data_IF_058011512562
#
_entry.id   IF_058011512562
#
_cell.length_a   1.000
_cell.length_b   1.000
_cell.length_c   1.000
_cell.angle_alpha   90.00
_cell.angle_beta   90.00
_cell.angle_gamma   90.00
#
_symmetry.space_group_name_H-M   'P 1'
#
loop_
_entity.id
_entity.type
_entity.pdbx_description
1 polymer ?
#
# COMPACT_ATOMS: atom_id res chain seq x y z
N UNK A 1 38.73 -13.64 23.11
CA UNK A 1 37.66 -14.71 23.17
C UNK A 1 37.15 -15.19 21.70
N UNK A 2 37.57 -16.30 21.13
CA UNK A 2 37.37 -16.96 19.81
C UNK A 2 36.19 -16.75 19.44
N UNK A 3 36.28 -16.29 18.11
CA UNK A 3 35.16 -16.15 16.78
C UNK A 3 35.05 -17.41 17.08
N UNK A 4 34.21 -18.73 17.12
CA UNK A 4 33.73 -19.54 16.87
C UNK A 4 33.91 -19.47 15.19
N UNK A 5 34.18 -20.11 14.53
CA UNK A 5 33.77 -20.03 13.01
C UNK A 5 32.94 -21.16 12.51
N UNK A 6 31.61 -20.59 12.74
CA UNK A 6 30.55 -21.17 12.39
C UNK A 6 30.64 -21.66 10.81
N UNK A 7 30.47 -22.84 10.60
CA UNK A 7 30.65 -23.51 9.86
C UNK A 7 29.74 -23.06 8.35
N UNK A 8 30.42 -22.60 7.19
CA UNK A 8 29.66 -21.98 6.03
C UNK A 8 28.02 -22.76 5.72
N UNK A 9 28.19 -24.24 5.69
CA UNK A 9 26.70 -24.64 5.87
C UNK A 9 25.66 -24.64 6.90
N UNK A 10 26.19 -24.68 8.09
CA UNK A 10 25.16 -24.10 8.99
C UNK A 10 24.89 -22.42 8.93
N UNK A 11 25.37 -21.45 8.31
CA UNK A 11 25.51 -20.19 8.24
C UNK A 11 24.26 -20.15 7.00
N UNK A 12 24.39 -20.57 5.79
CA UNK A 12 23.40 -20.77 4.85
C UNK A 12 22.41 -22.03 5.16
N UNK A 13 21.97 -22.90 5.97
CA UNK A 13 21.23 -23.43 6.32
C UNK A 13 19.56 -22.51 6.95
N UNK A 14 21.02 -21.65 8.16
CA UNK A 14 19.95 -21.44 9.00
C UNK A 14 19.08 -19.54 8.05
N UNK A 15 20.04 -19.09 7.69
CA UNK A 15 19.34 -18.21 6.56
C UNK A 15 18.19 -18.66 5.84
N UNK A 16 17.95 -20.01 5.18
CA UNK A 16 17.52 -20.57 4.00
C UNK A 16 15.87 -20.69 5.14
N UNK A 17 16.13 -21.06 6.05
CA UNK A 17 14.70 -21.47 7.72
C UNK A 17 14.66 -19.94 7.67
N UNK A 18 15.70 -19.49 7.91
CA UNK A 18 14.70 -17.68 8.46
C UNK A 18 13.89 -17.21 7.01
N UNK A 19 14.50 -16.98 6.03
CA UNK A 19 13.60 -16.96 4.90
C UNK A 19 12.35 -17.42 4.48
N UNK A 20 11.96 -18.50 5.34
CA UNK A 20 10.61 -19.90 5.17
C UNK A 20 10.22 -19.26 6.41
N UNK A 21 10.36 -18.62 7.40
CA UNK A 21 9.34 -18.36 8.17
C UNK A 21 9.15 -16.83 8.00
N UNK A 22 10.42 -15.93 7.42
CA UNK A 22 9.90 -14.76 7.37
C UNK A 22 8.58 -14.91 5.96
N UNK A 23 8.81 -15.67 5.35
CA UNK A 23 7.49 -15.73 3.76
C UNK A 23 5.97 -16.02 4.81
N UNK A 24 6.05 -17.28 5.67
CA UNK A 24 5.26 -17.65 6.00
C UNK A 24 4.21 -16.33 6.86
N UNK A 25 5.06 -15.75 7.62
CA UNK A 25 4.64 -14.88 8.41
C UNK A 25 4.49 -13.67 7.54
N UNK A 26 4.92 -13.55 6.51
CA UNK A 26 4.42 -12.09 5.90
C UNK A 26 2.74 -12.54 4.93
N UNK A 27 2.98 -14.07 4.70
CA UNK A 27 1.35 -14.24 3.90
C UNK A 27 0.15 -14.31 5.60
N UNK A 28 0.51 -15.28 6.10
CA UNK A 28 -0.24 -15.14 7.37
C UNK A 28 -0.71 -13.77 7.75
N UNK A 29 -0.02 -12.68 7.64
CA UNK A 29 -0.56 -11.41 7.96
C UNK A 29 -1.42 -10.85 7.55
N UNK A 30 -1.06 -10.96 6.07
CA UNK A 30 -1.81 -10.66 5.24
C UNK A 30 -3.15 -11.29 4.82
N UNK A 31 -2.89 -12.40 4.73
CA UNK A 31 -4.44 -13.55 4.92
C UNK A 31 -4.99 -12.84 6.22
N UNK A 32 -4.72 -12.60 7.58
CA UNK A 32 -5.23 -12.38 8.64
C UNK A 32 -5.92 -10.88 8.27
N UNK A 33 -5.57 -9.99 8.16
CA UNK A 33 -5.40 -8.48 7.86
C UNK A 33 -6.92 -8.71 6.71
N UNK A 34 -6.81 -9.34 5.59
CA UNK A 34 -7.89 -9.28 4.47
C UNK A 34 -9.21 -10.11 5.08
N UNK A 35 -9.20 -11.23 5.72
CA UNK A 35 -10.20 -11.95 6.69
C UNK A 35 -10.73 -10.89 7.91
N UNK A 36 -9.76 -10.31 8.32
CA UNK A 36 -10.80 -9.53 9.24
C UNK A 36 -11.32 -8.38 8.66
N UNK A 37 -10.91 -7.96 7.57
CA UNK A 37 -11.46 -6.41 6.75
C UNK A 37 -13.04 -7.40 6.23
N UNK A 38 -12.96 -8.40 5.92
CA UNK A 38 -13.65 -9.11 4.59
C UNK A 38 -15.59 -9.28 6.16
N UNK A 39 -14.77 -9.82 6.82
CA UNK A 39 -15.37 -9.91 7.92
C UNK A 39 -16.09 -8.99 8.57
N UNK A 40 -15.13 -7.76 8.58
CA UNK A 40 -16.27 -6.38 9.11
C UNK A 40 -17.25 -5.72 8.04
N UNK A 41 -16.89 -6.11 6.63
CA UNK A 41 -17.97 -5.48 5.47
C UNK A 41 -19.11 -6.70 5.60
N UNK A 42 -19.01 -7.90 6.15
CA UNK A 42 -20.15 -8.76 6.38
C UNK A 42 -21.25 -8.48 7.82
N UNK A 43 -22.38 -7.88 7.80
CA UNK A 43 -23.53 -7.33 8.59
C UNK A 43 -23.84 -8.78 9.33
N UNK A 44 -23.36 -10.00 8.99
CA UNK A 44 -24.11 -11.16 9.74
C UNK A 44 -23.56 -11.99 10.15
N UNK A 45 -22.12 -11.67 10.30
CA UNK A 45 -20.84 -12.58 11.30
C UNK A 45 -21.14 -12.07 12.92
N UNK A 46 -21.25 -13.39 13.11
CA UNK A 46 -20.75 -13.35 14.97
C UNK A 46 -19.73 -12.36 15.51
N UNK A 47 -19.69 -11.73 16.52
CA UNK A 47 -19.13 -10.97 16.86
C UNK A 47 -18.03 -11.60 17.58
N UNK A 48 -17.96 -13.25 17.79
CA UNK A 48 -16.90 -13.91 17.81
C UNK A 48 -15.74 -14.13 16.92
N UNK A 49 -16.12 -14.50 16.11
CA UNK A 49 -15.47 -14.58 14.69
C UNK A 49 -14.59 -13.99 14.63
N UNK A 50 -15.51 -12.13 14.61
CA UNK A 50 -15.05 -10.93 13.89
C UNK A 50 -13.72 -10.79 15.08
N UNK A 51 -14.17 -10.57 16.15
CA UNK A 51 -12.93 -10.42 17.79
C UNK A 51 -11.66 -11.63 17.10
N UNK A 52 -11.82 -12.88 17.31
CA UNK A 52 -10.62 -13.78 16.83
C UNK A 52 -10.13 -13.39 15.38
N UNK A 53 -10.81 -13.25 14.39
CA UNK A 53 -10.12 -12.57 13.08
C UNK A 53 -9.28 -11.36 13.23
N UNK A 54 -9.72 -10.42 14.17
CA UNK A 54 -9.11 -8.50 14.73
C UNK A 54 -7.53 -9.78 15.87
N UNK A 55 -7.59 -10.38 16.61
CA UNK A 55 -6.78 -11.06 17.40
C UNK A 55 -5.55 -11.43 16.16
N UNK A 56 -5.56 -12.60 15.37
CA UNK A 56 -5.48 -13.17 14.48
C UNK A 56 -4.52 -12.18 13.38
N UNK A 57 -4.83 -11.07 12.99
CA UNK A 57 -4.04 -9.84 12.24
C UNK A 57 -3.67 -9.05 13.69
N UNK A 58 -3.97 -8.82 14.48
CA UNK A 58 -3.00 -7.83 15.24
C UNK A 58 -1.47 -9.32 15.83
N UNK A 59 -1.74 -10.54 16.00
CA UNK A 59 -0.94 -11.37 16.23
C UNK A 59 0.13 -11.66 14.81
N UNK A 60 -0.65 -11.38 13.60
CA UNK A 60 0.59 -11.50 12.60
C UNK A 60 1.42 -10.51 12.03
N UNK A 61 1.12 -9.02 12.77
CA UNK A 61 1.68 -7.98 12.22
C UNK A 61 2.72 -7.54 13.66
N UNK A 62 2.41 -8.19 14.57
CA UNK A 62 3.04 -8.16 15.60
C UNK A 62 4.71 -9.34 15.45
N UNK A 63 4.33 -10.70 15.06
CA UNK A 63 5.12 -11.56 14.76
C UNK A 63 6.10 -10.97 13.65
N UNK A 64 5.33 -10.41 12.31
CA UNK A 64 6.23 -9.72 10.83
C UNK A 64 7.28 -8.66 11.40
N UNK A 65 6.36 -7.77 12.52
CA UNK A 65 7.49 -7.05 13.09
C UNK A 65 8.67 -7.31 14.28
N UNK A 66 8.38 -8.09 14.86
CA UNK A 66 9.39 -8.74 15.81
C UNK A 66 10.75 -9.23 15.19
N UNK A 67 9.69 -10.20 14.21
CA UNK A 67 10.96 -11.31 13.49
C UNK A 67 11.82 -10.04 12.19
N UNK A 68 11.23 -9.48 11.46
CA UNK A 68 11.63 -8.86 10.21
C UNK A 68 12.75 -7.87 11.01
N UNK A 69 12.72 -7.39 12.61
CA UNK A 69 13.60 -6.84 13.05
C UNK A 69 14.69 -8.13 13.30
N UNK A 70 14.71 -9.11 13.98
CA UNK A 70 15.19 -10.50 14.21
C UNK A 70 16.31 -10.60 12.97
N UNK A 71 15.38 -11.12 11.61
CA UNK A 71 16.09 -11.39 10.82
C UNK A 71 17.16 -9.83 10.26
N UNK A 72 16.65 -8.97 9.80
CA UNK A 72 17.68 -7.97 9.96
C UNK A 72 19.16 -7.72 10.51
N UNK A 73 18.75 -8.27 12.00
CA UNK A 73 19.89 -8.23 12.92
C UNK A 73 20.71 -9.59 12.75
N UNK A 74 20.44 -10.46 12.55
CA UNK A 74 20.96 -11.77 11.96
C UNK A 74 21.46 -11.66 10.81
N UNK A 75 21.22 -11.35 9.78
CA UNK A 75 21.17 -11.53 8.19
C UNK A 75 21.29 -10.08 7.40
N UNK A 76 22.42 -8.97 7.88
CA UNK A 76 22.15 -7.62 7.78
C UNK A 76 22.93 -7.54 6.29
N UNK A 77 22.92 -8.39 5.19
CA UNK A 77 23.63 -8.36 4.11
C UNK A 77 22.71 -9.15 3.29
N UNK A 78 21.67 -9.96 3.76
CA UNK A 78 20.67 -10.84 2.89
C UNK A 78 20.22 -10.00 2.04
N UNK A 79 20.04 -10.63 0.98
CA UNK A 79 19.24 -10.34 -0.43
C UNK A 79 18.52 -10.93 0.21
N UNK A 80 16.75 -10.67 -0.06
CA UNK A 80 15.75 -11.78 0.19
C UNK A 80 15.22 -11.96 -1.56
N UNK A 81 15.11 -13.35 -1.65
CA UNK A 81 14.28 -13.63 -3.07
C UNK A 81 13.29 -13.09 -3.11
N UNK A 82 13.03 -12.64 -4.73
CA UNK A 82 12.31 -11.65 -5.74
C UNK A 82 10.91 -12.28 -4.58
N UNK A 83 10.41 -13.44 -4.82
CA UNK A 83 9.43 -13.68 -4.22
C UNK A 83 9.14 -13.88 -2.78
N UNK A 84 9.97 -13.45 -1.88
CA UNK A 84 9.78 -13.22 -0.54
C UNK A 84 10.02 -11.58 -0.25
N UNK A 85 10.30 -10.99 -0.96
CA UNK A 85 10.39 -9.70 -1.53
C UNK A 85 9.13 -9.01 -1.80
N UNK A 86 8.74 -9.65 -3.18
CA UNK A 86 7.26 -8.97 -3.66
C UNK A 86 6.03 -9.16 -2.13
N UNK A 87 5.86 -10.14 -1.48
CA UNK A 87 5.38 -10.87 -0.42
C UNK A 87 5.60 -9.66 0.92
N UNK A 88 6.54 -9.19 1.21
CA UNK A 88 6.91 -8.34 1.70
C UNK A 88 6.47 -6.61 1.85
N UNK A 89 6.47 -6.58 -0.08
CA UNK A 89 5.67 -5.62 -0.50
C UNK A 89 4.14 -5.11 -0.20
N UNK A 90 3.40 -6.39 -0.44
CA UNK A 90 2.42 -6.93 -0.06
C UNK A 90 1.56 -6.59 1.08
N UNK A 91 2.09 -7.41 2.28
CA UNK A 91 1.81 -7.03 3.50
C UNK A 91 2.38 -5.96 4.15
N UNK A 92 2.94 -4.92 3.47
CA UNK A 92 3.43 -4.04 3.69
C UNK A 92 2.27 -3.04 2.93
N UNK A 93 1.76 -3.04 2.18
CA UNK A 93 0.77 -2.00 1.69
C UNK A 93 -0.35 -2.38 2.33
N UNK A 94 -0.69 -3.79 2.75
CA UNK A 94 -1.91 -4.19 3.18
C UNK A 94 -1.73 -3.59 4.78
N UNK A 95 -0.54 -3.65 5.32
CA UNK A 95 -0.96 -2.90 6.61
C UNK A 95 -1.07 -0.93 6.55
N UNK A 96 -0.47 -0.79 5.30
CA UNK A 96 -0.62 0.67 5.17
C UNK A 96 -2.34 1.02 4.78
N UNK A 97 -2.82 0.61 3.84
CA UNK A 97 -3.82 0.28 3.37
C UNK A 97 -4.89 0.14 4.91
N UNK A 98 -5.31 -0.76 5.21
CA UNK A 98 -5.85 -1.57 6.25
C UNK A 98 -5.95 -1.00 7.53
N UNK A 99 -4.53 -1.06 8.33
CA UNK A 99 -4.15 -0.70 9.35
C UNK A 99 -3.74 1.11 9.76
N UNK A 100 -2.99 1.84 8.43
CA UNK A 100 -2.39 2.42 8.47
C UNK A 100 -1.29 2.66 9.53
N UNK A 101 -0.74 1.14 9.30
CA UNK A 101 0.48 1.31 9.91
C UNK A 101 1.41 0.63 8.96
N UNK A 102 3.04 0.59 8.68
CA UNK A 102 3.95 -0.02 8.52
C UNK A 102 4.53 -1.47 9.29
N UNK A 103 3.73 -2.75 9.29
CA UNK A 103 4.54 -3.80 10.34
C UNK A 103 5.83 -4.38 10.12
N UNK A 104 6.42 -4.00 8.79
CA UNK A 104 7.88 -4.19 8.70
C UNK A 104 9.07 -2.71 8.96
N UNK A 105 8.00 -1.85 9.64
CA UNK A 105 9.37 -0.80 10.69
C UNK A 105 8.84 -1.01 12.07
N UNK A 106 10.42 -1.33 12.79
CA UNK A 106 10.28 -1.44 14.33
C UNK A 106 9.27 -0.74 15.18
N UNK A 107 8.89 0.47 14.67
CA UNK A 107 8.31 1.47 15.43
C UNK A 107 6.65 0.96 14.91
N UNK A 108 6.29 0.69 13.89
CA UNK A 108 5.00 0.23 13.56
C UNK A 108 4.75 1.67 12.53
N UNK A 109 5.14 2.70 12.68
CA UNK A 109 5.56 3.99 12.06
C UNK A 109 6.24 4.20 10.71
N UNK A 110 5.55 4.62 9.64
CA UNK A 110 6.51 4.89 8.54
C UNK A 110 7.32 5.51 9.07
N UNK A 111 9.15 5.26 8.31
CA UNK A 111 10.22 6.13 8.67
C UNK A 111 9.83 7.50 7.84
N UNK A 112 9.88 8.19 7.93
CA UNK A 112 9.65 9.92 7.30
C UNK A 112 10.95 9.91 6.34
N UNK A 113 11.82 8.99 6.00
CA UNK A 113 12.35 8.88 4.58
C UNK A 113 11.22 8.64 3.09
N UNK A 114 9.59 8.45 3.01
CA UNK A 114 9.17 8.49 1.73
C UNK A 114 8.73 9.79 2.06
N UNK A 115 8.35 10.96 2.71
CA UNK A 115 7.69 12.18 3.11
C UNK A 115 9.24 12.85 2.18
N UNK A 116 10.41 12.50 2.41
CA UNK A 116 11.48 12.80 2.14
C UNK A 116 12.12 12.24 0.33
N UNK A 117 11.89 11.02 0.41
CA UNK A 117 12.05 10.30 -1.19
C UNK A 117 10.87 10.98 -2.42
N UNK A 118 9.31 11.17 -1.81
CA UNK A 118 8.10 11.65 -2.53
C UNK A 118 8.74 13.10 -2.99
N UNK A 119 9.30 13.89 -1.90
CA UNK A 119 9.89 15.33 -1.78
C UNK A 119 10.59 15.39 -2.48
N UNK A 120 11.75 14.49 -2.55
CA UNK A 120 13.32 14.70 -3.52
C UNK A 120 12.63 13.79 -5.33
N UNK A 121 12.13 12.83 -5.47
CA UNK A 121 11.45 12.40 -6.14
C UNK A 121 10.42 13.55 -7.11
N UNK A 122 9.62 14.25 -6.35
CA UNK A 122 9.06 15.95 -6.88
C UNK A 122 9.93 16.75 -7.14
N UNK A 123 10.95 16.72 -6.25
CA UNK A 123 11.88 17.52 -6.55
C UNK A 123 12.53 17.90 -8.04
N UNK A 124 12.82 16.59 -7.86
CA UNK A 124 13.31 15.93 -9.85
C UNK A 124 12.22 16.25 -11.10
N UNK A 125 11.04 16.28 -10.36
CA UNK A 125 10.34 16.71 -11.68
C UNK A 125 10.26 17.45 -11.39
N UNK A 126 10.27 18.75 -10.73
CA UNK A 126 10.04 20.13 -10.61
C UNK A 126 8.30 20.40 -10.14
N UNK A 127 8.56 19.67 -8.58
CA UNK A 127 6.93 20.06 -8.52
C UNK A 127 6.45 21.40 -8.04
N UNK A 128 6.95 22.39 -9.09
CA UNK A 128 6.23 23.73 -9.22
C UNK A 128 5.79 23.65 -10.37
N UNK A 129 4.31 23.37 -11.14
CA UNK A 129 3.45 22.83 -10.30
C UNK A 129 2.22 22.47 -11.55
N UNK A 130 1.89 21.34 -11.02
CA UNK A 130 1.21 20.19 -11.87
C UNK A 130 -0.12 20.73 -12.50
N UNK A 131 -0.72 22.00 -11.35
CA UNK A 131 -1.64 23.51 -11.94
C UNK A 131 -0.94 24.51 -12.78
N UNK A 132 0.38 24.41 -12.71
CA UNK A 132 1.12 25.82 -13.92
C UNK A 132 1.26 25.13 -14.90
N UNK A 133 1.49 23.79 -15.29
CA UNK A 133 1.82 23.24 -15.98
C UNK A 133 0.48 23.45 -17.07
N UNK A 134 -0.82 22.76 -16.36
CA UNK A 134 -2.41 22.78 -16.30
C UNK A 134 -3.13 24.23 -17.06
N UNK A 135 -2.31 24.99 -16.44
CA UNK A 135 -3.01 26.86 -17.00
C UNK A 135 -1.72 27.32 -17.80
N UNK A 136 -0.49 26.68 -18.13
CA UNK A 136 0.70 27.59 -18.87
C UNK A 136 -0.42 26.73 -19.90
N UNK A 137 -1.20 25.70 -20.55
CA UNK A 137 -2.02 24.82 -21.78
C UNK A 137 -3.25 25.52 -22.47
N UNK A 138 -3.56 26.00 -21.03
CA UNK A 138 -5.26 26.61 -21.15
C UNK A 138 -5.15 28.04 -21.01
N UNK A 139 -6.10 28.97 -22.29
CA UNK A 139 -6.22 29.83 -22.91
C UNK A 139 -6.69 30.91 -21.53
N UNK A 140 -6.06 32.62 -21.65
CA UNK A 140 -5.65 32.78 -20.37
C UNK A 140 -7.17 33.43 -19.54
N UNK A 141 -8.41 32.98 -19.96
CA UNK A 141 -9.55 33.58 -19.35
C UNK A 141 -10.28 33.17 -18.19
N UNK A 142 -9.76 32.55 -17.02
CA UNK A 142 -10.09 32.84 -15.85
C UNK A 142 -9.12 32.78 -14.85
N UNK A 143 -9.12 33.67 -14.11
CA UNK A 143 -8.18 34.68 -13.45
C UNK A 143 -8.25 34.70 -11.93
N UNK A 144 -8.34 33.26 -11.53
CA UNK A 144 -8.61 32.82 -10.14
C UNK A 144 -7.47 32.05 -10.27
N UNK A 145 -6.26 32.20 -9.49
CA UNK A 145 -5.51 31.60 -9.45
C UNK A 145 -6.30 30.08 -8.37
N UNK A 146 -5.58 29.11 -8.88
CA UNK A 146 -6.15 27.80 -7.63
C UNK A 146 -5.50 27.67 -6.66
N UNK A 147 -4.41 28.02 -6.73
CA UNK A 147 -3.67 28.02 -5.41
C UNK A 147 -4.21 29.18 -4.42
N UNK A 148 -4.79 30.07 -4.53
CA UNK A 148 -6.18 30.87 -4.23
C UNK A 148 -6.74 30.32 -3.37
N UNK A 149 -7.71 29.23 -3.80
CA UNK A 149 -8.68 28.28 -3.70
C UNK A 149 -8.38 27.60 -2.07
N UNK A 150 -6.82 26.91 -2.31
CA UNK A 150 -6.99 26.04 -1.47
C UNK A 150 -5.56 26.49 -0.56
N UNK A 151 -5.46 27.97 -0.54
CA UNK A 151 -4.63 28.67 0.28
C UNK A 151 -5.68 28.79 1.95
N UNK A 152 -6.67 28.41 2.14
CA UNK A 152 -6.66 28.13 3.40
C UNK A 152 -7.42 26.44 4.01
N UNK A 153 -7.85 26.29 5.24
CA UNK A 153 -8.29 24.67 5.32
C UNK A 153 -9.51 25.01 4.75
N UNK A 154 -10.09 23.93 3.76
CA UNK A 154 -11.18 23.75 3.19
C UNK A 154 -12.57 23.97 4.53
N UNK A 155 -12.10 23.41 5.30
CA UNK A 155 -13.13 22.84 6.45
C UNK A 155 -12.75 22.76 7.93
N UNK A 156 -14.22 23.39 8.30
CA UNK A 156 -13.68 23.73 10.01
C UNK A 156 -13.50 22.62 10.81
N UNK A 157 -13.07 22.72 11.88
CA UNK A 157 -12.51 21.83 12.85
C UNK A 157 -13.38 20.93 13.25
N UNK A 158 -14.70 20.82 13.63
CA UNK A 158 -16.01 20.17 13.68
C UNK A 158 -15.91 19.33 12.31
N UNK A 159 -15.92 19.92 11.27
CA UNK A 159 -16.23 18.87 10.13
C UNK A 159 -14.87 18.07 9.63
N UNK A 160 -13.65 19.05 10.22
CA UNK A 160 -12.65 17.80 10.10
C UNK A 160 -12.88 16.16 10.62
N UNK A 161 -13.44 16.67 12.20
CA UNK A 161 -13.46 15.73 12.98
C UNK A 161 -14.69 14.80 12.66
N UNK A 162 -15.37 14.88 12.28
CA UNK A 162 -16.90 14.60 11.64
C UNK A 162 -16.15 13.78 10.46
N UNK A 163 -15.86 14.37 9.59
CA UNK A 163 -15.15 13.44 8.50
C UNK A 163 -14.33 12.47 8.79
N UNK A 164 -13.00 12.50 9.73
CA UNK A 164 -12.55 11.69 10.56
C UNK A 164 -13.37 10.32 10.82
N UNK A 165 -14.09 10.67 11.71
CA UNK A 165 -14.93 9.63 12.58
C UNK A 165 -15.91 8.88 11.16
N UNK A 166 -16.10 9.62 10.16
CA UNK A 166 -16.68 8.62 9.25
C UNK A 166 -15.74 8.24 8.47
N UNK A 167 -14.46 8.45 8.05
CA UNK A 167 -13.60 7.35 7.97
C UNK A 167 -13.19 5.97 8.41
N UNK A 168 -13.20 6.69 9.96
CA UNK A 168 -12.84 5.45 10.25
C UNK A 168 -13.96 4.60 10.67
N UNK A 169 -14.82 4.68 10.63
CA UNK A 169 -16.89 4.09 10.42
C UNK A 169 -17.08 2.97 9.30
N UNK A 170 -16.37 3.71 8.19
CA UNK A 170 -16.22 3.05 6.79
C UNK A 170 -14.95 1.87 6.91
N UNK A 171 -13.88 2.14 7.67
CA UNK A 171 -12.82 1.56 7.98
C UNK A 171 -13.30 0.40 9.20
N UNK A 172 -14.15 0.28 9.67
CA UNK A 172 -14.82 -0.53 10.34
C UNK A 172 -14.32 -0.53 12.04
N UNK A 173 -13.89 0.69 11.92
CA UNK A 173 -13.17 1.07 13.39
C UNK A 173 -14.58 1.83 14.63
N UNK A 174 -15.46 2.23 14.10
CA UNK A 174 -16.20 2.80 14.92
C UNK A 174 -16.67 2.16 16.11
N UNK A 175 -17.04 2.48 17.25
CA UNK A 175 -17.55 1.94 18.02
C UNK A 175 -16.54 1.08 19.22
N UNK A 176 -15.72 0.59 18.37
CA UNK A 176 -14.46 0.16 19.25
C UNK A 176 -13.92 0.60 20.30
N UNK A 177 -13.76 -0.42 21.52
CA UNK A 177 -13.26 -0.06 22.61
C UNK A 177 -11.74 0.37 22.27
N UNK A 178 -10.98 1.48 22.92
CA UNK A 178 -10.03 1.85 22.85
C UNK A 178 -8.59 0.51 22.87
N UNK A 179 -9.24 -0.53 23.88
CA UNK A 179 -8.40 -1.33 23.72
C UNK A 179 -8.29 -2.41 22.26
N UNK A 180 -9.15 -2.08 21.79
CA UNK A 180 -8.80 -2.78 20.26
C UNK A 180 -8.55 -1.73 18.96
N UNK A 181 -8.21 -0.73 19.49
CA UNK A 181 -7.44 0.14 18.42
C UNK A 181 -5.94 0.60 18.51
N UNK A 182 -5.53 -0.94 19.25
CA UNK A 182 -4.27 -0.18 19.57
C UNK A 182 -2.91 -0.50 18.57
N UNK A 183 -3.61 -1.43 17.30
CA UNK A 183 -3.00 -1.38 15.59
C UNK A 183 -3.75 -0.99 15.22
N UNK A 184 -3.89 0.65 15.36
CA UNK A 184 -4.14 1.31 14.85
C UNK A 184 -3.27 2.53 14.10
N UNK A 185 -2.57 2.88 12.89
CA UNK A 185 -1.46 4.31 12.70
C UNK A 185 -2.37 5.10 12.19
N UNK A 186 -1.32 6.33 11.37
CA UNK A 186 -1.53 7.49 11.14
C UNK A 186 -0.83 7.66 9.37
N UNK A 187 -0.51 6.90 9.27
CA UNK A 187 -0.18 6.72 7.54
C UNK A 187 -1.28 7.18 6.89
N UNK A 188 -1.02 8.28 6.25
CA UNK A 188 -2.22 8.78 5.32
C UNK A 188 -2.19 8.16 3.83
N UNK A 189 -3.10 7.98 3.53
CA UNK A 189 -3.58 7.71 1.50
C UNK A 189 -2.28 7.82 1.15
N UNK A 190 -2.03 9.25 0.76
CA UNK A 190 -1.13 9.80 0.22
C UNK A 190 0.02 9.33 0.37
N UNK A 191 0.84 9.37 1.70
CA UNK A 191 2.06 7.96 2.20
C UNK A 191 1.59 6.87 1.28
N UNK A 192 0.32 5.99 1.28
CA UNK A 192 -0.04 4.83 0.84
C UNK A 192 0.37 4.48 -0.67
N UNK A 193 -0.10 5.88 -1.24
CA UNK A 193 -0.17 5.68 -3.00
C UNK A 193 1.37 5.32 -3.60
N UNK A 194 2.59 5.50 -2.79
CA UNK A 194 3.67 5.53 -3.34
C UNK A 194 3.76 3.98 -2.77
N UNK A 195 3.64 3.02 -1.88
CA UNK A 195 3.55 1.86 -1.96
C UNK A 195 2.68 1.24 -3.19
N UNK A 196 1.83 1.87 -3.10
CA UNK A 196 1.03 1.18 -4.29
C UNK A 196 1.30 1.52 -5.43
N UNK A 197 2.05 2.53 -6.29
CA UNK A 197 2.86 2.60 -7.41
C UNK A 197 3.95 1.63 -7.89
N UNK A 198 4.90 1.59 -6.15
CA UNK A 198 5.51 0.56 -6.37
C UNK A 198 5.50 -1.16 -6.38
N UNK A 199 4.18 -1.40 -5.59
CA UNK A 199 3.75 -2.70 -5.40
C UNK A 199 3.23 -3.24 -6.93
N UNK A 200 2.50 -1.66 -7.37
CA UNK A 200 1.64 -2.42 -8.16
C UNK A 200 3.24 -2.53 -10.40
N UNK A 201 4.14 -1.44 -9.90
CA UNK A 201 5.32 -1.67 -10.69
C UNK A 201 5.88 -3.31 -11.05
N UNK A 202 6.21 -3.56 -9.95
CA UNK A 202 6.69 -5.12 -9.48
C UNK A 202 5.56 -5.63 -10.37
N UNK A 203 4.30 -5.89 -9.64
CA UNK A 203 3.68 -6.65 -10.49
C UNK A 203 3.17 -7.05 -11.85
N UNK A 204 3.24 -5.64 -12.40
CA UNK A 204 3.47 -5.37 -13.56
C UNK A 204 4.54 -6.07 -14.32
N UNK A 205 6.00 -5.70 -13.65
CA UNK A 205 6.85 -6.60 -14.14
C UNK A 205 6.95 -7.81 -14.24
N UNK A 206 6.42 -8.47 -13.38
CA UNK A 206 6.13 -9.84 -12.84
C UNK A 206 4.97 -10.90 -14.14
N UNK A 207 4.21 -9.47 -14.68
CA UNK A 207 2.90 -10.21 -15.19
C UNK A 207 2.92 -9.69 -16.76
N UNK A 208 4.07 -9.14 -17.45
CA UNK A 208 3.97 -7.94 -18.37
C UNK A 208 2.95 -7.12 -18.84
N UNK A 209 1.95 -6.73 -18.47
CA UNK A 209 1.19 -5.91 -19.06
C UNK A 209 0.16 -4.92 -17.78
N UNK A 210 0.09 -3.48 -17.91
CA UNK A 210 -0.31 -2.42 -17.25
C UNK A 210 -1.79 -2.07 -18.28
N UNK A 211 -2.83 -2.70 -17.34
CA UNK A 211 -4.32 -3.05 -17.97
C UNK A 211 -4.80 -1.62 -17.73
N UNK A 212 -5.62 -0.86 -18.47
CA UNK A 212 -6.63 0.01 -17.92
C UNK A 212 -7.50 0.33 -16.59
N UNK A 213 -7.49 -1.20 -16.09
CA UNK A 213 -8.21 -1.15 -15.00
C UNK A 213 -7.54 -0.39 -13.56
N UNK A 214 -6.17 -0.68 -14.03
CA UNK A 214 -4.98 -0.37 -13.13
C UNK A 214 -4.80 1.39 -13.25
N UNK A 215 -4.33 1.62 -14.20
CA UNK A 215 -5.06 3.16 -14.31
C UNK A 215 -6.20 3.72 -13.78
N UNK A 216 -7.15 3.20 -13.87
CA UNK A 216 -8.15 3.62 -13.16
C UNK A 216 -8.38 3.37 -11.64
N UNK A 217 -7.84 2.39 -11.26
CA UNK A 217 -7.33 2.26 -9.77
C UNK A 217 -6.93 3.52 -9.10
N UNK A 218 -5.56 3.64 -10.35
CA UNK A 218 -4.33 4.33 -9.59
C UNK A 218 -4.93 5.93 -9.56
N UNK A 219 -5.82 6.32 -10.53
CA UNK A 219 -6.16 7.79 -10.46
C UNK A 219 -7.06 8.08 -9.37
N UNK A 220 -8.03 6.93 -8.97
CA UNK A 220 -8.79 7.09 -7.74
C UNK A 220 -8.09 6.90 -6.70
N UNK A 221 -7.33 6.46 -6.82
CA UNK A 221 -6.19 6.07 -5.57
C UNK A 221 -5.74 7.83 -4.70
N UNK A 222 -5.14 8.40 -6.20
CA UNK A 222 -5.06 9.92 -5.88
C UNK A 222 -5.75 10.87 -5.52
N UNK A 223 -7.02 10.54 -6.05
CA UNK A 223 -8.70 11.08 -5.90
C UNK A 223 -8.79 10.86 -4.39
N UNK A 224 -8.72 9.97 -3.73
CA UNK A 224 -8.90 9.83 -2.53
C UNK A 224 -7.75 10.32 -1.15
N UNK A 225 -6.45 9.76 -2.26
CA UNK A 225 -5.52 10.54 -0.95
C UNK A 225 -5.60 11.70 -1.17
N UNK A 226 -6.02 12.99 -2.01
CA UNK A 226 -6.64 14.49 -2.21
C UNK A 226 -7.78 14.69 -0.95
N UNK A 227 -8.89 13.62 -1.25
CA UNK A 227 -9.92 13.79 -0.22
C UNK A 227 -9.48 13.55 1.11
N UNK A 228 -8.50 12.40 1.27
CA UNK A 228 -8.70 12.39 2.90
C UNK A 228 -7.27 13.60 3.58
N UNK A 229 -6.49 13.75 2.69
CA UNK A 229 -5.58 14.72 3.30
C UNK A 229 -6.46 16.61 3.32
N UNK A 230 -7.26 16.95 2.07
CA UNK A 230 -8.04 18.33 2.65
C UNK A 230 -9.20 18.15 3.69
N UNK A 231 -9.76 16.85 3.36
CA UNK A 231 -11.46 16.49 3.94
C UNK A 231 -11.39 15.84 5.69
N UNK A 232 -10.24 15.00 5.98
CA UNK A 232 -9.60 14.37 6.77
C UNK A 232 -8.38 15.00 7.71
N UNK A 233 -7.40 15.40 7.44
CA UNK A 233 -6.28 15.71 7.92
C UNK A 233 -6.22 17.49 8.04
N UNK A 234 -7.08 18.09 6.76
CA UNK A 234 -6.98 19.80 6.83
C UNK A 234 -5.24 20.44 6.58
N UNK A 235 -5.05 19.75 5.22
CA UNK A 235 -4.48 20.17 4.57
C UNK A 235 -4.77 21.30 4.16
N UNK A 236 -3.51 22.17 3.49
CA UNK A 236 -3.30 23.59 2.52
C UNK A 236 -2.42 23.78 1.61
N UNK A 237 -2.74 24.76 0.92
CA UNK A 237 -2.19 25.17 0.05
C UNK A 237 -2.10 23.96 -0.92
N UNK A 238 -1.74 24.05 -2.57
CA UNK A 238 -1.29 22.76 -3.30
C UNK A 238 -0.85 21.77 -3.12
N UNK A 239 0.16 21.59 -1.93
CA UNK A 239 1.15 20.71 -2.07
C UNK A 239 0.71 19.30 -1.95
N UNK A 240 -0.26 19.18 -1.07
CA UNK A 240 -1.36 17.58 -0.96
C UNK A 240 -1.19 17.25 -2.12
N UNK A 241 -2.66 17.80 -2.98
CA UNK A 241 -2.35 17.67 -4.22
C UNK A 241 -1.28 17.63 -5.24
N UNK A 242 -0.63 18.50 -5.46
CA UNK A 242 0.37 18.27 -6.03
C UNK A 242 1.36 16.70 -5.78
N UNK A 243 1.55 16.44 -4.42
CA UNK A 243 1.71 15.64 -3.87
C UNK A 243 1.45 14.23 -4.70
N UNK A 244 -0.36 14.37 -4.38
CA UNK A 244 -0.85 13.35 -5.30
C UNK A 244 -0.87 12.41 -6.69
N UNK A 245 -0.68 13.80 -7.59
CA UNK A 245 -1.11 13.56 -8.98
C UNK A 245 0.58 13.97 -9.58
N UNK A 246 1.52 13.58 -8.66
CA UNK A 246 2.84 13.98 -9.40
C UNK A 246 3.31 12.84 -9.98
N UNK A 247 2.91 11.42 -10.15
CA UNK A 247 3.27 9.98 -10.68
C UNK A 247 2.84 10.42 -11.86
N UNK A 248 3.99 9.52 -12.70
CA UNK A 248 3.93 9.58 -14.17
C UNK A 248 5.57 9.22 -14.70
N UNK A 249 5.62 9.01 -15.99
CA UNK A 249 6.68 9.11 -16.85
C UNK A 249 8.05 10.50 -16.31
N UNK A 250 9.45 9.52 -15.75
CA UNK A 250 9.97 11.05 -15.69
C UNK A 250 11.40 10.86 -16.78
N UNK A 251 11.58 11.62 -17.32
CA UNK A 251 12.91 12.12 -18.34
C UNK A 251 13.97 12.36 -17.38
N UNK A 252 14.83 11.37 -17.63
CA UNK A 252 16.26 11.03 -17.22
C UNK A 252 16.49 10.28 -15.80
N UNK A 253 16.65 9.47 -16.08
CA UNK A 253 17.20 8.29 -15.54
C UNK A 253 18.28 8.17 -14.80
N UNK A 254 19.07 9.44 -14.78
CA UNK A 254 20.14 9.06 -13.68
C UNK A 254 20.09 9.41 -12.28
N UNK A 255 20.41 8.43 -11.04
CA UNK A 255 20.55 8.87 -10.27
C UNK A 255 18.84 8.29 -9.58
N UNK A 256 18.21 7.27 -10.11
CA UNK A 256 17.32 6.67 -9.74
C UNK A 256 17.54 5.51 -8.93
N UNK A 257 17.00 5.09 -7.76
CA UNK A 257 16.61 4.26 -7.03
C UNK A 257 16.05 2.37 -7.69
N UNK A 258 16.46 1.63 -7.08
CA UNK A 258 15.56 0.63 -8.30
C UNK A 258 14.45 0.53 -8.06
N UNK A 259 13.51 1.12 -6.86
CA UNK A 259 12.32 1.52 -7.03
C UNK A 259 11.39 2.18 -7.84
N UNK A 260 12.05 3.45 -8.61
CA UNK A 260 12.10 4.41 -9.09
C UNK A 260 12.20 3.95 -10.33
N UNK A 261 13.02 3.18 -10.73
CA UNK A 261 13.56 2.58 -11.84
C UNK A 261 12.42 1.55 -12.62
N UNK A 262 12.01 0.86 -11.62
CA UNK A 262 10.66 -0.45 -11.84
C UNK A 262 9.76 0.86 -12.21
N UNK A 263 9.73 1.89 -11.55
CA UNK A 263 8.22 2.35 -11.35
C UNK A 263 7.94 3.39 -12.95
N UNK A 264 9.47 3.92 -13.66
CA UNK A 264 9.58 4.38 -14.55
C UNK A 264 9.50 3.40 -15.93
N UNK A 265 9.79 2.21 -15.97
CA UNK A 265 9.70 1.49 -16.70
C UNK A 265 8.43 0.89 -17.16
N UNK A 266 7.58 0.95 -16.31
CA UNK A 266 5.82 0.12 -15.98
C UNK A 266 5.33 1.71 -17.00
N UNK A 267 5.97 2.59 -16.95
CA UNK A 267 5.33 3.73 -17.87
C UNK A 267 5.94 4.01 -19.20
N UNK A 268 7.36 3.34 -19.76
CA UNK A 268 7.84 3.34 -20.80
C UNK A 268 7.38 1.99 -21.46
N UNK A 269 6.13 1.22 -21.00
CA UNK A 269 5.35 -0.01 -21.66
C UNK A 269 4.69 0.29 -23.05
N UNK A 270 4.86 -0.32 -24.24
CA UNK A 270 4.38 -0.12 -25.16
C UNK A 270 4.99 1.25 -25.90
N UNK A 271 5.97 1.53 -25.86
CA UNK A 271 6.52 2.75 -26.50
C UNK A 271 5.97 3.51 -25.84
N UNK A 272 5.91 3.47 -24.90
CA UNK A 272 5.68 5.01 -23.91
C UNK A 272 3.72 5.11 -23.80
N UNK A 273 3.26 4.38 -24.86
CA UNK A 273 1.49 4.70 -25.16
C UNK A 273 1.25 4.21 -23.97
N UNK A 274 1.75 3.38 -22.86
CA UNK A 274 1.08 3.70 -21.54
C UNK A 274 0.96 4.43 -20.58
N UNK A 275 2.50 5.70 -20.89
CA UNK A 275 2.59 6.71 -20.13
C UNK A 275 1.68 7.98 -20.53
N UNK A 276 1.30 8.12 -21.59
CA UNK A 276 0.62 9.15 -22.65
C UNK A 276 -0.88 8.76 -22.04
N UNK A 277 -1.19 8.01 -21.88
CA UNK A 277 -2.53 7.07 -21.42
C UNK A 277 -2.90 7.60 -20.03
N UNK A 278 -2.25 6.86 -19.51
CA UNK A 278 -2.55 7.16 -17.69
C UNK A 278 -2.04 9.05 -17.56
N UNK A 279 -1.26 9.86 -18.26
CA UNK A 279 -1.66 11.23 -17.86
C UNK A 279 -2.78 12.04 -18.57
N UNK A 280 -3.24 11.58 -19.52
CA UNK A 280 -4.83 11.76 -19.90
C UNK A 280 -5.50 11.53 -19.08
N UNK A 281 -5.62 10.14 -17.98
CA UNK A 281 -6.25 9.71 -17.69
C UNK A 281 -6.23 10.44 -15.75
N UNK A 282 -5.15 10.39 -15.59
CA UNK A 282 -4.74 11.87 -14.34
C UNK A 282 -5.00 13.10 -14.35
N UNK A 283 -4.81 13.59 -16.03
CA UNK A 283 -5.21 14.77 -16.35
C UNK A 283 -6.72 15.06 -15.81
N UNK A 284 -7.57 13.94 -16.45
CA UNK A 284 -9.12 14.35 -15.97
C UNK A 284 -9.08 13.69 -14.93
N UNK A 285 -8.93 13.02 -14.17
CA UNK A 285 -8.90 12.88 -12.58
C UNK A 285 -8.84 14.17 -11.89
N UNK A 286 -7.76 15.33 -11.98
CA UNK A 286 -7.02 16.22 -11.60
C UNK A 286 -7.92 17.30 -12.13
N UNK A 287 -8.45 17.26 -12.98
CA UNK A 287 -9.68 18.40 -13.46
C UNK A 287 -10.61 18.52 -12.59
N UNK A 288 -10.86 17.17 -12.61
CA UNK A 288 -12.60 16.56 -11.91
C UNK A 288 -12.16 17.09 -10.09
N UNK A 289 -10.56 16.91 -10.16
CA UNK A 289 -11.17 17.53 -8.10
C UNK A 289 -10.69 19.32 -8.18
N UNK A 290 -10.22 19.60 -9.13
CA UNK A 290 -10.40 21.25 -9.34
C UNK A 290 -11.59 21.76 -9.04
N UNK A 291 -12.38 22.51 -8.27
CA UNK A 291 -13.33 23.12 -8.19
C UNK A 291 -13.83 23.93 -9.18
N UNK A 292 -15.09 23.65 -10.27
CA UNK A 292 -15.81 24.52 -10.88
C UNK A 292 -15.93 25.90 -10.79
N UNK A 293 -15.23 27.34 -11.49
CA UNK A 293 -15.84 28.30 -11.22
C UNK A 293 -16.72 28.81 -10.22
N UNK A 294 -16.90 29.22 -9.40
CA UNK A 294 -17.94 30.01 -8.03
C UNK A 294 -18.47 29.07 -7.38
N UNK A 295 -17.83 27.73 -6.91
CA UNK A 295 -17.90 26.59 -6.33
C UNK A 295 -16.81 26.56 -5.06
N UNK A 296 -17.56 26.86 -3.79
CA UNK A 296 -16.45 26.51 -2.37
C UNK A 296 -15.80 25.60 -2.58
N UNK A 297 -14.45 25.14 -2.27
CA UNK A 297 -13.65 24.12 -2.21
C UNK A 297 -14.24 22.99 -1.41
N UNK A 298 -14.89 23.62 -0.19
CA UNK A 298 -15.78 22.55 1.15
C UNK A 298 -16.81 21.79 0.07
N UNK A 299 -17.52 22.71 -0.35
CA UNK A 299 -18.65 22.30 -1.12
C UNK A 299 -18.20 20.82 -2.05
N UNK A 300 -17.21 21.69 -2.65
CA UNK A 300 -17.02 20.68 -3.93
C UNK A 300 -16.24 19.63 -3.69
N UNK A 301 -15.52 18.94 -2.71
CA UNK A 301 -14.89 18.41 -2.17
C UNK A 301 -16.32 17.15 -1.17
N UNK A 302 -16.84 17.81 -0.76
CA UNK A 302 -17.89 16.59 -0.06
C UNK A 302 -18.68 16.15 -1.34
N UNK A 303 -19.20 16.82 -2.30
CA UNK A 303 -19.89 16.24 -3.86
C UNK A 303 -18.76 14.93 -4.22
N UNK A 304 -17.42 15.58 -4.40
CA UNK A 304 -16.38 15.06 -4.76
C UNK A 304 -16.60 13.66 -4.12
N UNK A 305 -16.46 13.56 -2.69
CA UNK A 305 -16.21 12.36 -2.41
C UNK A 305 -17.98 11.55 -1.65
N UNK A 306 -18.90 12.15 -2.52
CA UNK A 306 -19.93 11.50 -2.96
C UNK A 306 -19.92 10.47 -4.29
N UNK A 307 -19.37 11.22 -4.83
CA UNK A 307 -19.14 10.33 -5.69
C UNK A 307 -18.11 9.37 -6.20
N UNK A 308 -16.83 9.77 -5.16
CA UNK A 308 -15.70 8.60 -5.08
C UNK A 308 -16.16 8.31 -3.55
N UNK A 309 -16.89 7.46 -3.66
CA UNK A 309 -17.11 6.54 -2.27
C UNK A 309 -16.19 5.93 -2.06
N UNK A 310 -15.50 6.14 -0.65
CA UNK A 310 -14.71 4.86 0.03
C UNK A 310 -15.27 3.71 0.09
N UNK A 311 -16.65 3.20 -0.15
CA UNK A 311 -16.72 1.44 -0.45
C UNK A 311 -16.12 1.03 -1.64
N UNK A 312 -16.54 2.16 -2.68
CA UNK A 312 -15.86 1.52 -4.28
C UNK A 312 -14.81 1.73 -4.50
N UNK A 313 -14.04 2.70 -3.77
CA UNK A 313 -12.32 2.46 -3.94
C UNK A 313 -11.38 1.16 -3.10
N UNK A 314 -12.05 0.88 -2.00
CA UNK A 314 -12.01 -0.26 -1.45
C UNK A 314 -11.93 -1.55 -1.30
N UNK A 315 -13.26 -1.64 -2.35
CA UNK A 315 -13.92 -2.73 -3.38
C UNK A 315 -12.94 -3.10 -3.98
N UNK A 316 -12.50 -1.85 -4.88
CA UNK A 316 -11.83 -2.34 -6.43
C UNK A 316 -9.92 -2.75 -5.87
N UNK A 317 -9.68 -2.15 -4.57
CA UNK A 317 -8.48 -2.06 -4.47
C UNK A 317 -8.09 -3.05 -3.27
N UNK A 318 -9.60 -3.65 -2.88
CA UNK A 318 -8.90 -4.90 -1.70
C UNK A 318 -9.31 -6.27 -2.52
N UNK A 319 -10.63 -6.22 -2.91
CA UNK A 319 -11.35 -7.28 -3.15
C UNK A 319 -11.05 -7.58 -4.92
N UNK A 320 -10.47 -6.40 -5.45
CA UNK A 320 -10.35 -6.49 -6.52
C UNK A 320 -8.58 -7.10 -6.98
N UNK A 321 -7.53 -5.39 -6.57
CA UNK A 321 -6.14 -6.02 -7.48
C UNK A 321 -5.71 -6.76 -6.21
N UNK A 322 -5.78 -6.16 -4.41
CA UNK A 322 -4.63 -7.09 -3.89
C UNK A 322 -4.95 -8.40 -3.52
N UNK A 323 -6.32 -9.03 -3.55
CA UNK A 323 -6.61 -10.25 -3.90
C UNK A 323 -5.93 -10.98 -4.46
N UNK A 324 -5.82 -10.30 -6.05
CA UNK A 324 -5.83 -10.95 -7.48
C UNK A 324 -3.91 -11.23 -7.19
N UNK A 325 -3.49 -9.81 -6.84
CA UNK A 325 -2.10 -10.30 -6.98
C UNK A 325 -1.50 -11.36 -5.44
N UNK A 326 -2.28 -11.01 -4.89
CA UNK A 326 -1.69 -12.33 -3.25
C UNK A 326 -2.04 -13.84 -4.19
N UNK A 327 -3.65 -14.13 -4.90
CA UNK A 327 -3.76 -15.47 -5.50
C UNK A 327 -2.75 -15.70 -6.47
N UNK A 328 -1.92 -14.81 -7.09
CA UNK A 328 -0.73 -15.09 -8.24
C UNK A 328 0.55 -15.74 -7.12
N UNK A 329 0.56 -15.17 -6.33
CA UNK A 329 1.44 -15.21 -5.25
C UNK A 329 1.58 -17.52 -5.34
N UNK A 330 2.52 -17.90 -4.88
CA UNK A 330 2.74 -19.49 -4.87
C UNK A 330 2.54 -19.13 -3.58
N UNK A 331 1.51 -19.99 -2.75
CA UNK A 331 1.40 -20.72 -1.62
C UNK A 331 3.13 -20.40 -0.41
N UNK A 332 3.10 -20.29 0.51
CA UNK A 332 4.64 -20.26 1.24
C UNK A 332 4.86 -21.56 1.67
N UNK A 333 6.56 -22.41 2.01
CA UNK A 333 6.67 -23.70 1.61
C UNK A 333 5.83 -23.98 2.96
N UNK A 334 6.00 -23.50 4.27
CA UNK A 334 5.84 -23.84 5.81
C UNK A 334 4.03 -23.99 5.45
N UNK A 335 3.34 -23.13 4.57
CA UNK A 335 1.65 -23.39 5.02
C UNK A 335 1.90 -24.93 3.62
N UNK A 336 2.51 -25.18 2.75
CA UNK A 336 1.99 -26.09 1.71
C UNK A 336 2.59 -27.39 2.71
N UNK A 337 3.17 -27.15 3.67
CA UNK A 337 3.87 -28.79 4.50
C UNK A 337 3.22 -28.64 5.95
N UNK A 338 2.53 -27.41 6.35
CA UNK A 338 1.18 -27.34 7.02
C UNK A 338 0.10 -28.41 6.68
N UNK A 339 0.02 -28.44 5.33
CA UNK A 339 -1.63 -28.92 4.11
C UNK A 339 -1.09 -30.37 4.01
N UNK A 340 0.15 -30.56 4.44
CA UNK A 340 0.49 -32.08 3.83
C UNK A 340 1.54 -32.04 2.42
N UNK A 341 1.77 -30.86 2.11
CA UNK A 341 1.61 -31.50 0.30
C UNK A 341 2.98 -30.30 0.20
N UNK A 342 3.85 -30.43 -0.66
CA UNK A 342 4.88 -29.75 -1.41
C UNK A 342 4.85 -29.26 -2.58
N UNK A 343 4.64 -28.45 -3.66
CA UNK A 343 4.32 -28.17 -4.98
C UNK A 343 5.98 -28.66 -5.72
N UNK A 344 6.14 -29.84 -6.07
CA UNK A 344 6.84 -30.49 -7.04
C UNK A 344 7.45 -31.91 -6.28
N UNK A 345 6.63 -31.96 -5.15
CA UNK A 345 6.98 -33.15 -4.83
C UNK A 345 6.02 -34.41 -4.78
N UNK A 346 6.02 -35.65 -4.38
CA UNK A 346 4.92 -36.35 -4.27
C UNK A 346 3.98 -36.15 -2.83
N UNK A 347 2.89 -36.69 -2.62
CA UNK A 347 2.47 -36.77 -1.51
C UNK A 347 2.80 -37.51 -0.10
N UNK A 348 3.47 -39.15 -1.08
CA UNK A 348 4.07 -40.13 -0.52
C UNK A 348 5.72 -39.08 0.61
N UNK A 349 6.16 -38.68 -0.23
CA UNK A 349 7.61 -37.93 0.54
C UNK A 349 7.73 -37.13 1.54
N UNK A 350 6.54 -36.34 1.11
CA UNK A 350 6.01 -35.00 2.06
C UNK A 350 5.33 -35.90 3.40
N UNK A 351 4.46 -36.97 3.49
CA UNK A 351 4.38 -37.75 4.62
C UNK A 351 5.56 -38.52 4.95
N UNK A 352 6.33 -38.89 4.25
CA UNK A 352 7.73 -39.42 5.38
C UNK A 352 8.34 -38.34 5.76
N UNK A 353 8.48 -37.49 5.19
CA UNK A 353 9.57 -35.97 5.76
C UNK A 353 8.89 -35.85 6.95
N UNK A 354 7.39 -35.57 6.69
CA UNK A 354 6.90 -35.11 7.91
C UNK A 354 6.77 -35.72 9.56
N UNK A 355 6.31 -37.19 8.98
CA UNK A 355 6.90 -38.51 9.65
C UNK A 355 8.00 -38.63 10.79
N UNK A 356 9.36 -38.57 9.85
CA UNK A 356 10.56 -37.89 10.40
C UNK A 356 10.58 -36.86 11.32
N UNK A 357 10.13 -35.41 10.98
CA UNK A 357 10.27 -34.57 11.55
C UNK A 357 9.71 -34.75 13.20
N UNK A 358 8.27 -35.46 13.23
CA UNK A 358 7.90 -35.88 14.12
C UNK A 358 6.21 -35.22 14.49
N UNK A 359 6.06 -34.83 13.12
CA UNK A 359 4.82 -34.50 12.89
C UNK A 359 3.65 -35.83 12.75
N UNK A 360 2.42 -35.79 13.72
CA UNK A 360 1.51 -36.70 13.56
C UNK A 360 1.06 -36.24 12.65
N UNK A 361 0.78 -37.15 11.18
CA UNK A 361 -0.27 -37.44 9.90
C UNK A 361 -1.06 -37.56 10.11
N UNK A 362 -2.38 -36.83 10.21
CA UNK A 362 -3.99 -36.86 10.73
C UNK A 362 -4.54 -37.48 10.03
#
# INVERSE_FOLDING_TARGET
MPAANMDSHEVTTRLHVDELILDYLLWFCTSSLLKERQLRLDDHVAKQEWTDAAKSADMGMRLVNSFTQTFKRLHPNAILPDSIALRQRICRFATVLLRRLDATSPTFTRVSQSGARTRAWLSRKRASNVIEDLTSSSSPSSNVPIAFEFSQTPFAPSNLRRNTEEMHRQMGFSGLPAAQRIYWGNISLREGLNEFMILSSWTCAFNDEVSTLWMETATNYMVQGVLEAYRCEGAKGIDALNECFSWGPTVGGDGLDDDETVVNEMFGGDGGSVGILFEKMKTEALLEVLPPDSTPLETHLDRLAEKHTWAVFEETLVSGYLTAVISAQPSPVLLQLESGKLNGFEDKDISTLLANAGVLVR
#
